data_IF_590193635518
#
_entry.id   IF_590193635518
#
_cell.length_a   1.000
_cell.length_b   1.000
_cell.length_c   1.000
_cell.angle_alpha   90.00
_cell.angle_beta   90.00
_cell.angle_gamma   90.00
#
_symmetry.space_group_name_H-M   'P 1'
#
loop_
_entity.id
_entity.type
_entity.pdbx_description
1 polymer ?
#
# COMPACT_ATOMS: atom_id res chain seq x y z
N UNK A 1 -2.01 -17.13 -35.66
CA UNK A 1 -0.90 -16.96 -35.09
C UNK A 1 -0.54 -15.89 -33.92
N UNK A 2 0.57 -16.52 -33.15
CA UNK A 2 0.59 -15.78 -31.78
C UNK A 2 1.02 -14.14 -31.70
N UNK A 3 0.69 -13.20 -31.00
CA UNK A 3 0.98 -11.90 -31.49
C UNK A 3 2.10 -11.58 -31.10
N UNK A 4 2.66 -12.54 -30.18
CA UNK A 4 4.49 -12.19 -30.00
C UNK A 4 5.34 -12.97 -31.11
N UNK A 5 4.79 -13.64 -31.82
CA UNK A 5 5.72 -13.74 -33.38
C UNK A 5 5.49 -12.47 -34.25
N UNK A 6 4.23 -12.15 -34.30
CA UNK A 6 4.36 -11.01 -35.20
C UNK A 6 5.10 -9.78 -34.42
N UNK A 7 5.41 -9.44 -33.16
CA UNK A 7 5.56 -8.13 -32.69
C UNK A 7 7.02 -8.44 -32.87
N UNK A 8 7.79 -9.74 -32.64
CA UNK A 8 9.23 -10.43 -32.99
C UNK A 8 9.57 -10.20 -34.33
N UNK A 9 8.68 -10.79 -35.42
CA UNK A 9 9.01 -10.48 -36.86
C UNK A 9 9.03 -9.18 -37.12
N UNK A 10 8.20 -8.00 -36.62
CA UNK A 10 8.76 -6.81 -36.76
C UNK A 10 9.55 -5.81 -36.68
N UNK A 11 9.54 -6.07 -35.12
CA UNK A 11 11.11 -5.47 -34.66
C UNK A 11 12.41 -6.05 -35.09
N UNK A 12 12.46 -7.44 -35.58
CA UNK A 12 13.49 -7.84 -36.05
C UNK A 12 14.21 -7.45 -37.54
N UNK A 13 12.91 -7.04 -38.25
CA UNK A 13 13.06 -6.59 -39.48
C UNK A 13 13.57 -5.03 -39.18
N UNK A 14 13.21 -4.39 -38.46
CA UNK A 14 13.46 -2.68 -38.47
C UNK A 14 14.77 -2.70 -37.93
N UNK A 15 15.87 -3.06 -39.03
CA UNK A 15 17.22 -2.16 -39.05
C UNK A 15 17.76 -1.10 -38.90
N UNK A 16 16.46 -0.04 -38.77
CA UNK A 16 16.87 1.74 -39.12
C UNK A 16 17.14 2.16 -37.69
N UNK A 17 16.47 1.55 -36.45
CA UNK A 17 16.65 1.89 -35.47
C UNK A 17 17.67 1.78 -34.21
N UNK A 18 18.70 1.35 -34.74
CA UNK A 18 19.75 0.89 -33.82
C UNK A 18 19.31 -0.56 -32.84
N UNK A 19 18.43 -0.73 -32.73
CA UNK A 19 17.43 -1.48 -31.68
C UNK A 19 17.42 -2.82 -31.72
N UNK A 20 18.13 -3.94 -31.04
CA UNK A 20 18.76 -4.81 -31.33
C UNK A 20 18.19 -6.00 -30.28
N UNK A 21 17.05 -5.15 -29.55
CA UNK A 21 16.09 -5.86 -28.07
C UNK A 21 15.39 -7.29 -28.92
N UNK A 22 14.99 -8.48 -28.61
CA UNK A 22 14.28 -9.04 -29.55
C UNK A 22 13.13 -9.43 -28.38
N UNK A 23 13.04 -8.52 -27.23
CA UNK A 23 11.79 -8.32 -26.39
C UNK A 23 11.34 -6.96 -26.35
N UNK A 24 10.64 -6.15 -26.79
CA UNK A 24 10.57 -4.84 -26.99
C UNK A 24 9.17 -4.59 -26.44
N UNK A 25 8.46 -5.28 -25.78
CA UNK A 25 6.98 -5.64 -25.34
C UNK A 25 7.16 -6.07 -23.30
N UNK A 26 6.33 -5.51 -22.79
CA UNK A 26 6.36 -6.15 -21.77
C UNK A 26 4.89 -7.27 -21.69
N UNK A 27 4.90 -7.86 -20.53
CA UNK A 27 4.71 -9.29 -20.56
C UNK A 27 3.88 -9.65 -19.02
N UNK A 28 2.82 -9.43 -19.24
CA UNK A 28 1.68 -10.13 -17.60
C UNK A 28 1.43 -11.41 -17.59
N UNK A 29 1.32 -11.64 -16.55
CA UNK A 29 1.04 -13.00 -16.17
C UNK A 29 -0.09 -12.76 -15.34
N UNK A 30 -1.56 -13.87 -15.84
CA UNK A 30 -2.61 -14.02 -15.43
C UNK A 30 -2.47 -15.25 -14.09
N UNK A 31 -3.25 -15.00 -13.40
CA UNK A 31 -3.68 -16.26 -12.47
C UNK A 31 -4.75 -16.71 -13.54
N UNK A 32 -5.09 -18.26 -13.02
CA UNK A 32 -6.22 -18.90 -13.67
C UNK A 32 -7.42 -19.01 -13.40
N UNK A 33 -7.71 -17.74 -12.61
CA UNK A 33 -9.33 -17.69 -11.93
C UNK A 33 -9.67 -16.73 -13.02
N UNK A 34 -11.60 -16.70 -13.32
CA UNK A 34 -12.06 -15.79 -14.48
C UNK A 34 -11.90 -14.54 -13.88
N UNK A 35 -11.11 -13.41 -12.80
CA UNK A 35 -10.85 -12.63 -12.42
C UNK A 35 -9.60 -11.82 -12.71
N UNK A 36 -8.96 -12.89 -14.27
CA UNK A 36 -7.95 -12.58 -14.13
C UNK A 36 -6.89 -11.55 -13.87
N UNK A 37 -6.49 -11.65 -12.74
CA UNK A 37 -5.85 -10.29 -12.27
C UNK A 37 -4.23 -10.80 -12.32
N UNK A 38 -3.45 -9.52 -12.50
CA UNK A 38 -1.79 -9.26 -13.12
C UNK A 38 -1.40 -10.17 -12.01
N UNK A 39 -0.31 -11.15 -11.96
CA UNK A 39 0.26 -12.01 -10.98
C UNK A 39 1.72 -11.64 -11.03
N UNK A 40 2.41 -11.16 -12.28
CA UNK A 40 3.71 -11.30 -12.88
C UNK A 40 3.55 -10.00 -13.92
N UNK A 41 4.63 -8.80 -13.72
CA UNK A 41 4.53 -7.98 -15.29
C UNK A 41 5.88 -7.53 -15.35
N UNK A 42 6.31 -8.29 -16.05
CA UNK A 42 7.38 -8.40 -16.59
C UNK A 42 8.20 -6.78 -17.57
N UNK A 43 8.97 -5.56 -17.41
CA UNK A 43 8.80 -4.53 -18.41
C UNK A 43 9.48 -5.41 -19.70
N UNK A 44 9.70 -4.15 -20.73
CA UNK A 44 10.39 -4.46 -22.45
C UNK A 44 11.88 -4.77 -21.63
N UNK A 45 12.21 -5.46 -22.70
CA UNK A 45 13.55 -5.55 -22.77
C UNK A 45 14.38 -6.68 -22.37
N UNK A 46 15.18 -7.69 -22.91
CA UNK A 46 15.73 -8.91 -23.01
C UNK A 46 16.25 -9.13 -21.48
N UNK A 47 16.71 -8.20 -20.76
CA UNK A 47 17.18 -8.11 -19.80
C UNK A 47 16.57 -8.42 -18.31
N UNK A 48 14.79 -7.93 -18.81
CA UNK A 48 13.79 -7.77 -17.91
C UNK A 48 12.57 -8.78 -17.90
N UNK A 49 12.50 -9.40 -19.29
CA UNK A 49 12.02 -10.33 -19.59
C UNK A 49 12.09 -11.85 -19.19
N UNK A 50 10.85 -12.49 -18.58
CA UNK A 50 11.07 -13.71 -18.18
C UNK A 50 11.67 -14.65 -18.81
N UNK A 51 13.02 -14.71 -18.61
CA UNK A 51 14.00 -15.99 -19.25
C UNK A 51 13.50 -17.12 -18.40
N UNK A 52 14.11 -18.54 -19.12
CA UNK A 52 13.54 -19.60 -18.57
C UNK A 52 15.54 -19.99 -17.29
N UNK A 53 15.08 -19.28 -15.89
CA UNK A 53 16.16 -19.39 -14.84
C UNK A 53 15.82 -18.53 -13.63
N UNK A 54 16.87 -18.18 -13.09
CA UNK A 54 16.41 -17.67 -11.79
C UNK A 54 16.05 -16.74 -11.38
N UNK A 55 16.40 -15.42 -12.40
CA UNK A 55 16.76 -14.36 -12.30
C UNK A 55 15.56 -13.31 -12.82
N UNK A 56 14.18 -13.85 -12.98
CA UNK A 56 13.30 -12.88 -13.35
C UNK A 56 13.00 -11.81 -12.96
N UNK A 57 13.22 -10.21 -13.49
CA UNK A 57 13.01 -8.90 -12.80
C UNK A 57 11.34 -8.74 -13.26
N UNK A 58 10.34 -9.00 -12.30
CA UNK A 58 9.25 -8.71 -12.30
C UNK A 58 8.48 -8.16 -11.30
N UNK A 59 7.79 -7.01 -11.40
CA UNK A 59 6.75 -6.80 -10.49
C UNK A 59 6.06 -8.35 -10.51
N UNK A 60 5.51 -8.16 -8.82
CA UNK A 60 4.58 -9.59 -8.32
C UNK A 60 4.00 -8.97 -7.76
N UNK A 61 2.82 -9.57 -8.05
CA UNK A 61 1.57 -9.37 -6.95
C UNK A 61 0.80 -10.64 -6.47
N UNK A 62 0.71 -10.54 -5.03
CA UNK A 62 -0.14 -11.72 -4.46
C UNK A 62 -1.07 -10.77 -3.64
N UNK A 63 -2.15 -11.57 -3.93
CA UNK A 63 -4.19 -11.17 -3.51
C UNK A 63 -3.79 -12.21 -2.05
N UNK A 64 -4.09 -11.50 -0.55
CA UNK A 64 -4.26 -11.98 0.79
C UNK A 64 -4.93 -11.90 1.49
N UNK A 65 -5.08 -11.95 2.56
CA UNK A 65 -5.99 -11.41 3.69
C UNK A 65 -5.31 -11.49 5.17
N UNK A 66 -5.26 -10.24 5.62
CA UNK A 66 -4.80 -10.53 6.89
C UNK A 66 -4.92 -11.63 7.97
N UNK A 67 -3.67 -11.72 9.24
CA UNK A 67 -3.36 -12.73 9.45
C UNK A 67 -2.64 -12.16 10.82
N UNK A 68 -3.23 -12.63 12.26
CA UNK A 68 -3.01 -12.31 13.74
C UNK A 68 -1.48 -12.67 13.75
N UNK A 69 -1.22 -14.13 12.99
CA UNK A 69 -0.46 -15.48 13.68
C UNK A 69 0.80 -14.57 12.51
N UNK A 70 0.58 -13.89 11.73
CA UNK A 70 1.87 -13.44 10.96
C UNK A 70 2.09 -11.88 11.39
N UNK A 71 3.46 -11.52 11.69
CA UNK A 71 3.58 -10.09 11.90
C UNK A 71 3.61 -9.35 10.65
N UNK A 72 4.09 -9.56 9.18
CA UNK A 72 4.05 -8.95 8.03
C UNK A 72 2.81 -9.16 7.67
N UNK A 73 1.44 -9.72 8.10
CA UNK A 73 0.06 -9.57 7.40
C UNK A 73 -0.80 -9.44 8.88
N UNK A 74 0.00 -9.15 9.85
CA UNK A 74 -0.63 -9.16 11.14
C UNK A 74 -1.13 -6.91 10.85
N UNK A 75 -1.99 -6.07 11.29
CA UNK A 75 -2.90 -4.91 11.16
C UNK A 75 -3.58 -4.34 12.84
N UNK A 76 -3.06 -3.36 12.98
CA UNK A 76 -3.57 -2.64 13.96
C UNK A 76 -4.63 -1.50 13.68
N UNK A 77 -5.69 -1.93 14.60
CA UNK A 77 -7.14 -1.14 14.08
C UNK A 77 -7.21 -0.43 15.05
N UNK A 78 -6.97 0.91 14.28
CA UNK A 78 -7.04 2.30 15.26
C UNK A 78 -8.51 3.06 14.55
N UNK A 79 -9.46 3.70 15.28
CA UNK A 79 -10.50 4.40 15.85
C UNK A 79 -10.06 6.08 15.42
N UNK A 80 -11.42 6.84 15.21
CA UNK A 80 -11.75 7.73 16.19
C UNK A 80 -12.17 7.75 17.50
N UNK A 81 -11.55 8.55 18.50
CA UNK A 81 -12.15 8.38 19.54
C UNK A 81 -13.27 9.78 19.27
N UNK A 82 -13.62 9.68 21.14
CA UNK A 82 -14.57 10.90 21.12
C UNK A 82 -13.82 12.22 20.83
N UNK A 83 -15.00 13.05 20.08
CA UNK A 83 -14.20 14.58 19.54
C UNK A 83 -15.05 15.07 20.75
N UNK A 84 -14.02 15.78 21.87
CA UNK A 84 -14.37 16.86 22.21
C UNK A 84 -14.42 18.24 21.93
N UNK A 85 -15.39 19.83 22.33
CA UNK A 85 -15.39 20.49 21.68
C UNK A 85 -13.96 21.14 21.36
N UNK A 86 -13.06 20.82 22.13
CA UNK A 86 -11.59 21.34 22.13
C UNK A 86 -10.62 20.39 21.56
N UNK A 87 -11.03 19.20 20.91
CA UNK A 87 -10.02 18.42 20.13
C UNK A 87 -10.45 18.18 19.12
N UNK A 88 -9.19 18.63 17.82
CA UNK A 88 -9.41 18.52 16.19
C UNK A 88 -9.99 16.89 16.21
N UNK A 89 -8.97 15.76 16.77
CA UNK A 89 -9.17 14.74 16.65
C UNK A 89 -8.52 13.85 18.17
N UNK A 90 -9.16 12.74 18.09
CA UNK A 90 -8.79 12.06 19.08
C UNK A 90 -8.42 10.11 18.45
N UNK A 91 -7.70 9.46 18.39
CA UNK A 91 -7.02 8.53 18.20
C UNK A 91 -7.13 7.40 19.20
N UNK A 92 -7.82 6.17 19.16
CA UNK A 92 -8.08 5.02 19.78
C UNK A 92 -7.39 4.01 19.35
N UNK A 93 -6.42 3.59 20.22
CA UNK A 93 -6.40 1.63 19.48
C UNK A 93 -7.27 0.88 20.38
N UNK A 94 -7.93 0.23 18.86
CA UNK A 94 -9.07 -1.18 19.51
C UNK A 94 -8.27 -2.23 19.77
N UNK A 95 -7.91 -2.64 18.91
CA UNK A 95 -7.59 -4.13 19.20
C UNK A 95 -6.86 -4.36 17.69
N UNK A 96 -6.24 -5.77 17.40
CA UNK A 96 -5.73 -6.01 16.19
C UNK A 96 -7.17 -6.53 15.05
N UNK A 97 -6.80 -6.14 13.85
CA UNK A 97 -7.82 -7.04 13.25
C UNK A 97 -7.77 -8.12 13.34
N UNK A 98 -9.16 -9.19 13.32
CA UNK A 98 -8.93 -9.83 12.98
C UNK A 98 -8.82 -11.33 11.54
N UNK A 99 -7.70 -12.19 11.85
CA UNK A 99 -7.51 -12.83 10.77
C UNK A 99 -8.54 -12.60 9.69
N UNK A 100 -8.50 -12.72 8.30
CA UNK A 100 -9.49 -12.30 7.67
C UNK A 100 -10.49 -11.28 7.16
N UNK A 101 -9.89 -10.18 8.13
CA UNK A 101 -10.90 -9.54 8.38
C UNK A 101 -10.87 -8.16 6.87
N UNK A 102 -8.97 -8.29 6.54
CA UNK A 102 -8.82 -7.12 5.28
C UNK A 102 -8.59 -7.82 4.34
N UNK A 103 -8.61 -7.06 3.13
CA UNK A 103 -7.94 -7.73 1.62
C UNK A 103 -6.70 -6.91 2.05
N UNK A 104 -5.33 -7.78 1.43
CA UNK A 104 -4.18 -7.40 1.45
C UNK A 104 -3.63 -7.79 0.14
N UNK A 105 -2.73 -6.70 -0.68
CA UNK A 105 -2.11 -7.05 -1.47
C UNK A 105 -0.82 -6.50 -1.23
N UNK A 106 0.46 -7.74 -1.47
CA UNK A 106 1.87 -7.97 -1.26
C UNK A 106 1.84 -7.64 -2.96
N UNK A 107 2.80 -6.72 -3.14
CA UNK A 107 3.67 -6.10 -4.03
C UNK A 107 5.11 -6.61 -3.91
N UNK A 108 6.15 -7.06 -4.36
CA UNK A 108 7.17 -7.08 -4.76
C UNK A 108 8.05 -6.49 -6.26
N UNK A 109 9.02 -5.83 -6.09
CA UNK A 109 9.52 -4.99 -7.18
C UNK A 109 10.58 -6.00 -7.57
N UNK A 110 10.92 -5.22 -8.64
CA UNK A 110 11.87 -5.91 -9.52
C UNK A 110 13.57 -6.35 -8.71
N UNK A 111 13.67 -5.17 -7.84
CA UNK A 111 14.93 -5.00 -6.82
C UNK A 111 14.71 -6.21 -5.68
N UNK A 112 13.32 -6.78 -5.09
CA UNK A 112 12.61 -7.44 -4.18
C UNK A 112 12.41 -6.68 -3.13
N UNK A 113 12.04 -5.60 -3.18
CA UNK A 113 11.76 -4.38 -1.73
C UNK A 113 10.22 -5.18 -2.41
N UNK A 114 9.55 -5.03 -1.02
CA UNK A 114 8.33 -5.78 -0.66
C UNK A 114 7.92 -4.59 -0.03
N UNK A 115 6.14 -4.25 -0.64
CA UNK A 115 5.00 -3.72 0.28
C UNK A 115 3.82 -4.10 0.38
N UNK A 116 3.26 -4.06 1.37
CA UNK A 116 1.90 -4.45 1.45
C UNK A 116 0.50 -3.37 1.74
N UNK A 117 -0.45 -3.55 0.84
CA UNK A 117 -1.71 -2.36 1.22
C UNK A 117 -3.10 -3.63 1.70
N UNK A 118 -3.09 -2.53 2.89
CA UNK A 118 -4.68 -3.33 3.49
C UNK A 118 -5.98 -2.68 3.19
N UNK A 119 -6.93 -3.33 2.70
CA UNK A 119 -7.83 -2.31 2.47
C UNK A 119 -9.32 -3.11 3.64
N UNK A 120 -9.90 -2.52 3.77
CA UNK A 120 -11.22 -2.99 4.31
C UNK A 120 -12.19 -3.21 3.68
N UNK A 121 -13.28 -3.69 3.73
CA UNK A 121 -14.55 -4.44 3.35
C UNK A 121 -15.11 -2.83 2.48
N UNK A 122 -14.97 -1.98 2.57
CA UNK A 122 -15.29 -0.42 2.17
C UNK A 122 -14.19 -0.12 0.69
N UNK A 123 -13.31 -1.08 0.42
CA UNK A 123 -12.19 -0.54 -0.37
C UNK A 123 -11.07 0.26 0.18
N UNK A 124 -11.50 1.26 1.75
CA UNK A 124 -10.56 2.12 2.09
C UNK A 124 -9.25 1.43 2.70
N UNK A 125 -8.08 2.07 2.37
CA UNK A 125 -6.65 1.71 2.79
C UNK A 125 -6.41 1.92 4.08
N UNK A 126 -6.33 1.16 4.82
CA UNK A 126 -5.82 1.44 5.92
C UNK A 126 -4.77 1.06 6.46
N UNK A 127 -3.93 0.59 6.14
CA UNK A 127 -2.70 0.53 6.75
C UNK A 127 -1.88 0.64 4.88
N UNK A 128 -0.66 0.81 4.85
CA UNK A 128 0.47 0.50 4.11
C UNK A 128 1.74 0.50 4.78
N UNK A 129 2.36 -1.04 4.69
CA UNK A 129 3.53 -1.40 5.09
C UNK A 129 4.26 -1.39 4.03
N UNK A 130 5.44 -1.24 4.10
CA UNK A 130 6.53 -1.47 3.49
C UNK A 130 8.18 -2.31 4.44
N UNK A 131 8.59 -3.20 3.52
CA UNK A 131 9.94 -4.39 4.19
C UNK A 131 10.84 -3.29 3.79
N UNK A 132 12.07 -3.14 4.91
CA UNK A 132 13.47 -2.83 4.06
C UNK A 132 14.36 -3.80 5.38
N UNK A 133 15.00 -4.47 4.75
CA UNK A 133 15.77 -5.70 5.11
C UNK A 133 14.84 -6.12 6.43
N UNK A 134 14.98 -6.20 7.79
CA UNK A 134 14.30 -6.52 9.06
C UNK A 134 13.14 -5.49 9.24
N UNK A 135 13.37 -4.19 8.58
CA UNK A 135 12.45 -3.10 9.19
C UNK A 135 11.22 -3.09 8.80
N UNK A 136 10.10 -2.63 9.41
CA UNK A 136 8.79 -2.62 8.90
C UNK A 136 8.42 -1.13 9.12
N UNK A 137 8.38 -0.81 8.26
CA UNK A 137 7.23 0.60 8.12
C UNK A 137 5.88 0.93 7.90
N UNK A 138 5.30 1.22 8.64
CA UNK A 138 3.88 1.13 8.92
C UNK A 138 3.31 2.87 8.59
N UNK A 139 2.45 3.24 7.64
CA UNK A 139 1.83 3.93 7.38
C UNK A 139 -0.21 3.66 7.32
N UNK A 140 -0.62 4.44 8.91
CA UNK A 140 -2.10 3.93 9.02
C UNK A 140 -3.23 4.84 8.52
N UNK A 141 -4.20 4.53 8.05
CA UNK A 141 -5.25 5.76 7.56
C UNK A 141 -6.20 5.31 8.63
N UNK A 142 -6.81 6.63 9.24
CA UNK A 142 -8.25 6.39 9.81
C UNK A 142 -9.23 7.30 9.69
N UNK A 143 -10.26 6.78 9.38
CA UNK A 143 -11.15 7.70 8.60
C UNK A 143 -12.72 7.67 9.78
N UNK A 144 -12.97 8.99 8.84
CA UNK A 144 -14.31 9.19 10.13
C UNK A 144 -15.30 8.49 9.46
N UNK A 145 -17.18 8.19 9.87
CA UNK A 145 -18.16 7.69 9.37
C UNK A 145 -19.27 7.90 7.91
N UNK A 146 -17.92 8.73 7.81
CA UNK A 146 -18.53 9.05 6.18
C UNK A 146 -17.51 8.59 5.23
N UNK A 147 -16.37 7.91 5.88
CA UNK A 147 -15.25 7.95 4.51
C UNK A 147 -14.14 8.60 4.28
N UNK A 148 -14.40 9.82 5.13
CA UNK A 148 -13.12 10.62 4.69
C UNK A 148 -11.99 10.47 5.65
N UNK A 149 -10.55 10.94 5.32
CA UNK A 149 -9.25 10.37 5.59
C UNK A 149 -9.20 11.50 6.94
N UNK A 150 -9.60 11.25 8.48
CA UNK A 150 -9.27 12.28 9.28
C UNK A 150 -7.50 12.22 10.25
N UNK A 151 -7.24 10.85 9.98
CA UNK A 151 -6.04 11.00 10.52
C UNK A 151 -5.10 10.56 9.75
N UNK A 152 -3.65 10.69 9.46
CA UNK A 152 -2.99 9.52 8.73
C UNK A 152 -1.64 9.47 9.74
N UNK A 153 -1.05 8.49 10.04
CA UNK A 153 -0.16 7.95 10.89
C UNK A 153 1.48 7.35 9.88
N UNK A 154 2.46 8.28 9.72
CA UNK A 154 3.60 7.64 9.47
C UNK A 154 4.21 6.87 10.36
N UNK A 155 5.30 6.21 9.61
CA UNK A 155 5.50 5.00 10.23
C UNK A 155 6.32 5.67 11.93
N UNK A 156 7.12 6.85 11.84
CA UNK A 156 7.53 7.09 13.45
C UNK A 156 5.85 7.23 14.61
N UNK A 157 5.11 7.54 14.03
CA UNK A 157 4.37 7.86 14.96
C UNK A 157 3.45 6.33 14.99
N UNK A 158 3.48 5.58 13.91
CA UNK A 158 2.52 4.46 14.35
C UNK A 158 3.51 3.18 15.19
N UNK A 159 5.28 3.26 14.72
CA UNK A 159 6.29 2.96 15.88
C UNK A 159 5.59 3.02 17.01
N UNK A 160 5.94 4.12 17.59
CA UNK A 160 5.31 4.64 18.93
C UNK A 160 3.73 4.25 19.55
N UNK A 161 2.99 4.33 18.49
CA UNK A 161 1.44 4.45 19.06
C UNK A 161 1.35 2.88 19.44
N UNK A 162 2.07 1.62 19.08
CA UNK A 162 2.07 0.34 18.75
C UNK A 162 1.26 -0.47 20.11
N UNK A 163 1.74 0.65 21.37
CA UNK A 163 1.54 0.10 22.51
C UNK A 163 0.66 0.98 23.56
N UNK A 164 0.46 2.15 23.15
CA UNK A 164 -0.36 2.58 23.94
C UNK A 164 -1.81 2.14 23.61
N UNK A 165 -3.12 3.37 23.82
CA UNK A 165 -4.67 2.76 24.35
C UNK A 165 -5.53 3.90 23.41
N UNK A 166 -4.87 5.23 23.63
CA UNK A 166 -5.50 6.43 23.26
C UNK A 166 -4.28 8.11 23.33
N UNK A 167 -4.95 8.44 22.22
CA UNK A 167 -4.03 9.62 22.16
C UNK A 167 -4.83 10.71 21.24
N UNK A 168 -5.24 11.82 21.91
CA UNK A 168 -4.99 13.18 21.57
C UNK A 168 -4.18 14.22 20.89
N UNK A 169 -4.61 15.18 20.09
CA UNK A 169 -4.31 15.92 19.21
C UNK A 169 -3.13 17.68 19.82
N UNK A 170 -3.78 17.58 20.97
CA UNK A 170 -3.96 18.54 22.11
C UNK A 170 -2.78 18.33 23.07
N UNK A 171 -2.59 16.93 24.05
CA UNK A 171 -2.26 16.71 24.81
C UNK A 171 -0.90 15.84 24.54
N UNK A 172 -1.14 14.93 23.34
CA UNK A 172 -0.06 14.09 22.89
C UNK A 172 1.12 14.24 22.04
N UNK A 173 2.37 14.72 22.12
CA UNK A 173 3.84 14.86 21.75
C UNK A 173 3.43 14.15 20.51
N UNK A 174 2.92 12.61 20.08
CA UNK A 174 3.07 11.99 19.56
C UNK A 174 1.96 12.38 18.11
N UNK A 175 1.18 13.15 18.54
CA UNK A 175 -0.29 12.72 17.28
C UNK A 175 0.60 14.58 16.88
N UNK A 176 1.00 15.65 17.58
CA UNK A 176 0.85 16.91 17.70
C UNK A 176 2.51 16.88 16.51
N UNK A 177 3.21 15.75 16.64
CA UNK A 177 4.92 16.06 16.20
C UNK A 177 4.93 15.38 14.70
N UNK A 178 3.94 14.05 15.00
CA UNK A 178 3.92 13.40 13.65
C UNK A 178 2.83 13.07 12.93
N UNK A 179 1.47 13.14 13.30
CA UNK A 179 0.30 12.95 12.58
C UNK A 179 -0.32 14.25 11.87
N UNK A 180 -0.80 13.55 10.41
CA UNK A 180 -1.13 14.69 9.79
C UNK A 180 -2.63 14.12 9.98
N UNK A 181 -3.76 15.07 10.56
CA UNK A 181 -5.02 15.14 10.71
C UNK A 181 -5.44 16.25 9.79
N UNK A 182 -6.88 15.86 9.41
CA UNK A 182 -7.91 16.60 8.87
C UNK A 182 -8.87 16.75 9.37
N UNK A 183 -10.00 18.29 9.17
CA UNK A 183 -10.95 18.29 9.79
C UNK A 183 -12.58 18.55 8.21
N UNK A 184 -12.98 18.02 8.47
CA UNK A 184 -14.57 17.88 7.53
C UNK A 184 -15.84 18.74 8.28
N UNK A 185 -16.12 19.74 6.86
CA UNK A 185 -17.49 19.97 7.40
C UNK A 185 -18.91 19.19 7.24
N UNK A 186 -19.69 20.01 7.50
CA UNK A 186 -21.16 18.90 7.48
C UNK A 186 -21.86 18.38 5.71
N UNK A 187 -20.68 19.06 5.22
CA UNK A 187 -20.88 18.63 3.74
C UNK A 187 -19.51 17.99 3.03
N UNK A 188 -18.66 17.62 3.85
CA UNK A 188 -17.90 16.70 3.84
C UNK A 188 -16.16 17.20 2.64
N UNK A 189 -16.81 19.04 3.27
CA UNK A 189 -15.46 19.61 2.54
C UNK A 189 -14.53 19.54 3.68
N UNK A 190 -12.90 19.80 3.10
CA UNK A 190 -12.17 19.86 4.44
C UNK A 190 -11.74 21.09 4.50
N UNK A 191 -11.77 21.40 5.74
CA UNK A 191 -12.00 22.94 6.84
C UNK A 191 -10.57 22.91 7.23
N UNK A 192 -10.43 21.86 7.72
CA UNK A 192 -8.70 22.40 8.34
C UNK A 192 -7.99 21.12 8.22
N UNK A 193 -6.43 21.31 8.17
CA UNK A 193 -5.54 20.18 7.62
C UNK A 193 -4.49 20.66 8.69
N UNK A 194 -4.08 19.74 9.39
CA UNK A 194 -2.48 19.83 10.23
C UNK A 194 -1.35 19.17 9.69
N UNK A 195 -0.30 19.75 10.00
CA UNK A 195 0.64 18.69 9.27
C UNK A 195 2.02 18.35 10.63
N UNK A 196 2.26 17.60 10.68
CA UNK A 196 3.48 17.18 11.60
C UNK A 196 4.83 18.54 12.03
N UNK A 197 4.52 18.42 13.22
CA UNK A 197 5.41 19.58 13.63
C UNK A 197 4.71 21.14 13.92
N UNK A 198 4.11 21.30 13.12
CA UNK A 198 3.06 22.35 13.00
C UNK A 198 1.76 22.35 14.36
N UNK A 199 1.58 23.89 14.93
CA UNK A 199 0.98 24.38 15.70
C UNK A 199 -0.44 24.28 15.67
#
# INVERSE_FOLDING_TARGET
>A
VDPTTLINASWATNTNNGISDQKPYSLPVYESSPLNRVLEQYAPGANWHKSYGSDSKALRTEYLTNNTGISTLNCIHYELGSQTTDTLVSIRRVRNYETGQLYVTRIEDEEGNTSFEFKNKLGQVVLTRQLENADIYDTYYIYDDFGNTSAVLPPLASEQMKTGTSWNNRDHALIRDYAYLYQYDARNRCIAKKLPGCD
#
